data_IF_886240831088
#
_entry.id   IF_886240831088
#
_cell.length_a   1.000
_cell.length_b   1.000
_cell.length_c   1.000
_cell.angle_alpha   90.00
_cell.angle_beta   90.00
_cell.angle_gamma   90.00
#
_symmetry.space_group_name_H-M   'P 1'
#
loop_
_entity.id
_entity.type
_entity.pdbx_description
1 polymer ?
#
# COMPACT_ATOMS: atom_id res chain seq x y z
N UNK A 1 -17.68 -16.68 62.09
CA UNK A 1 -16.93 -16.81 60.67
C UNK A 1 -18.26 -17.15 59.31
N UNK A 2 -18.90 -16.12 59.29
CA UNK A 2 -19.60 -16.21 58.23
C UNK A 2 -19.45 -14.84 56.67
N UNK A 3 -18.59 -15.34 55.76
CA UNK A 3 -18.45 -14.80 54.83
C UNK A 3 -18.49 -15.58 53.22
N UNK A 4 -20.08 -15.91 52.68
CA UNK A 4 -19.92 -17.05 51.73
C UNK A 4 -21.26 -16.74 50.92
N UNK A 5 -21.33 -15.23 50.34
CA UNK A 5 -22.47 -14.96 49.46
C UNK A 5 -21.83 -14.31 48.39
N UNK A 6 -20.74 -14.83 47.56
CA UNK A 6 -20.04 -14.08 46.59
C UNK A 6 -21.17 -14.71 45.15
N UNK A 7 -21.69 -13.35 44.41
CA UNK A 7 -22.61 -13.36 43.84
C UNK A 7 -21.84 -13.68 42.02
N UNK A 8 -22.19 -15.37 42.54
CA UNK A 8 -22.02 -16.00 40.51
C UNK A 8 -23.42 -15.32 39.99
N UNK A 9 -22.97 -14.43 38.82
CA UNK A 9 -23.85 -14.35 37.78
C UNK A 9 -23.64 -13.03 37.00
N UNK A 10 -22.73 -12.41 37.11
CA UNK A 10 -22.40 -10.70 36.27
C UNK A 10 -21.96 -10.79 35.52
N UNK A 11 -19.95 -11.83 35.37
CA UNK A 11 -19.05 -11.49 34.74
C UNK A 11 -19.24 -11.81 33.40
N UNK A 12 -20.02 -12.97 32.96
CA UNK A 12 -20.34 -13.82 31.89
C UNK A 12 -21.04 -13.14 30.60
N UNK A 13 -22.35 -12.12 31.26
CA UNK A 13 -22.95 -11.50 29.99
C UNK A 13 -22.70 -10.63 29.51
N UNK A 14 -21.62 -9.91 30.06
CA UNK A 14 -21.21 -8.42 29.85
C UNK A 14 -20.08 -8.41 28.62
N UNK A 15 -19.11 -9.21 28.88
CA UNK A 15 -18.80 -9.26 27.77
C UNK A 15 -19.04 -10.32 26.37
N UNK A 16 -19.96 -11.00 25.94
CA UNK A 16 -20.82 -11.14 24.80
C UNK A 16 -21.79 -10.10 24.84
N UNK A 17 -22.36 -9.19 25.35
CA UNK A 17 -22.97 -7.40 25.23
C UNK A 17 -21.91 -6.39 24.49
N UNK A 18 -20.71 -7.07 24.91
CA UNK A 18 -19.29 -5.30 24.58
C UNK A 18 -19.40 -6.35 23.51
N UNK A 19 -18.99 -7.13 22.85
CA UNK A 19 -18.86 -7.54 21.37
C UNK A 19 -19.55 -7.71 20.47
N UNK A 20 -21.61 -7.35 20.27
CA UNK A 20 -22.64 -7.19 20.05
C UNK A 20 -22.73 -5.94 19.29
N UNK A 21 -21.69 -4.72 19.87
CA UNK A 21 -22.34 -3.12 19.58
C UNK A 21 -21.14 -3.10 19.05
N UNK A 22 -20.66 -3.55 17.42
CA UNK A 22 -19.80 -2.59 16.67
C UNK A 22 -20.18 -1.11 16.86
N UNK A 23 -18.72 -0.39 17.83
CA UNK A 23 -19.42 0.98 17.71
C UNK A 23 -19.27 1.49 16.07
N UNK A 24 -20.49 2.35 15.78
CA UNK A 24 -20.89 2.74 14.94
C UNK A 24 -19.53 3.25 14.36
N UNK A 25 -19.02 2.97 13.25
CA UNK A 25 -17.75 3.60 13.02
C UNK A 25 -18.40 5.35 12.28
N UNK A 26 -17.45 6.26 13.03
CA UNK A 26 -17.91 7.47 12.58
C UNK A 26 -17.56 7.15 11.25
N UNK A 27 -18.61 8.32 10.33
CA UNK A 27 -18.37 8.22 8.83
C UNK A 27 -16.95 8.65 8.41
N UNK A 28 -16.26 9.33 8.89
CA UNK A 28 -14.55 9.40 8.84
C UNK A 28 -13.67 8.20 8.69
N UNK A 29 -14.05 7.36 9.18
CA UNK A 29 -13.06 5.98 9.29
C UNK A 29 -13.72 5.21 7.33
N UNK A 30 -14.92 5.18 7.68
CA UNK A 30 -15.85 4.57 6.51
C UNK A 30 -15.27 4.98 5.43
N UNK A 31 -15.07 6.77 5.47
CA UNK A 31 -14.51 6.89 4.20
C UNK A 31 -12.87 6.44 4.18
N UNK A 32 -11.57 6.71 5.56
CA UNK A 32 -10.75 6.52 4.99
C UNK A 32 -10.59 4.65 4.65
N UNK A 33 -11.66 3.49 4.99
CA UNK A 33 -11.62 2.94 4.87
C UNK A 33 -11.71 2.62 3.08
N UNK A 34 -12.86 3.04 2.61
CA UNK A 34 -13.31 3.13 1.13
C UNK A 34 -12.08 4.00 0.19
N UNK A 35 -11.18 4.93 0.89
CA UNK A 35 -10.25 5.71 0.34
C UNK A 35 -8.82 4.73 0.08
N UNK A 36 -8.71 4.00 0.96
CA UNK A 36 -7.52 3.07 1.02
C UNK A 36 -8.34 2.07 0.21
N UNK A 37 -8.92 1.78 0.16
CA UNK A 37 -9.82 0.17 -0.78
C UNK A 37 -9.47 0.89 -2.42
N UNK A 38 -10.20 1.95 -2.83
CA UNK A 38 -9.95 2.47 -4.16
C UNK A 38 -8.77 3.12 -4.53
N UNK A 39 -7.78 3.31 -3.76
CA UNK A 39 -6.55 3.26 -4.21
C UNK A 39 -5.56 2.03 -4.29
N UNK A 40 -5.40 0.86 -3.65
CA UNK A 40 -5.70 -0.58 -3.57
C UNK A 40 -5.97 -0.46 -5.25
N UNK A 41 -7.50 -0.96 -5.47
CA UNK A 41 -7.94 -1.20 -7.15
C UNK A 41 -7.18 -0.32 -7.89
N UNK A 42 -7.04 0.93 -7.85
CA UNK A 42 -6.58 1.87 -8.59
C UNK A 42 -5.07 1.74 -8.84
N UNK A 43 -4.32 0.98 -8.21
CA UNK A 43 -2.67 1.04 -8.23
C UNK A 43 -2.68 -0.67 -9.09
N UNK A 44 -3.23 -1.11 -8.71
CA UNK A 44 -3.39 -2.99 -9.97
C UNK A 44 -3.19 -2.31 -11.10
N UNK A 45 -4.15 -1.91 -11.92
CA UNK A 45 -4.42 -1.33 -13.39
C UNK A 45 -3.31 -0.44 -13.68
N UNK A 46 -2.94 0.46 -13.16
CA UNK A 46 -1.89 1.40 -12.94
C UNK A 46 -0.46 0.96 -13.42
N UNK A 47 -0.25 0.01 -12.15
CA UNK A 47 0.60 -0.62 -12.40
C UNK A 47 1.73 -1.39 -14.25
N UNK A 48 -0.38 -2.20 -14.49
CA UNK A 48 -0.26 -3.15 -15.41
C UNK A 48 0.11 -2.39 -16.57
N UNK A 49 -1.01 -0.78 -16.75
CA UNK A 49 -0.56 0.20 -18.05
C UNK A 49 0.91 1.14 -18.05
N UNK A 50 1.19 1.06 -17.10
CA UNK A 50 2.88 1.64 -16.69
C UNK A 50 3.60 0.49 -17.30
N UNK A 51 3.84 -0.95 -16.87
CA UNK A 51 4.60 -1.46 -17.02
C UNK A 51 4.35 -2.13 -18.92
N UNK A 52 2.85 -2.21 -19.57
CA UNK A 52 3.18 -1.97 -20.94
C UNK A 52 3.58 -1.01 -21.17
N UNK A 53 3.82 0.32 -21.10
CA UNK A 53 4.14 1.80 -21.29
C UNK A 53 6.11 1.62 -21.38
N UNK A 54 6.08 0.79 -20.56
CA UNK A 54 7.87 0.92 -20.21
C UNK A 54 8.21 0.11 -20.84
N UNK A 55 7.62 -1.01 -21.78
CA UNK A 55 8.01 -1.93 -22.79
C UNK A 55 9.03 -1.33 -24.02
N UNK A 56 8.64 0.00 -24.87
CA UNK A 56 10.08 0.50 -25.89
C UNK A 56 10.87 0.82 -25.11
N UNK A 57 10.83 1.28 -23.65
CA UNK A 57 12.04 2.04 -22.67
C UNK A 57 13.10 0.86 -22.64
N UNK A 58 13.12 -0.49 -22.74
CA UNK A 58 14.38 -1.25 -22.77
C UNK A 58 15.09 -0.79 -23.78
N UNK A 59 14.61 -0.41 -24.83
CA UNK A 59 15.84 0.11 -26.03
C UNK A 59 15.74 1.90 -25.68
N UNK A 60 14.63 2.47 -25.17
CA UNK A 60 14.77 3.68 -25.69
C UNK A 60 14.37 4.83 -23.84
N UNK A 61 15.00 6.09 -23.94
CA UNK A 61 14.67 6.86 -23.06
C UNK A 61 13.41 6.73 -22.62
N UNK A 62 12.33 6.41 -21.46
CA UNK A 62 11.05 7.27 -21.31
C UNK A 62 10.69 8.62 -21.54
N UNK A 63 9.89 8.83 -21.99
CA UNK A 63 9.48 9.95 -21.93
C UNK A 63 9.13 10.85 -20.74
N UNK A 64 9.40 12.17 -20.60
CA UNK A 64 9.24 13.12 -19.37
C UNK A 64 7.49 12.86 -18.69
N UNK A 65 6.25 12.49 -19.85
CA UNK A 65 5.31 12.09 -19.62
C UNK A 65 4.68 10.91 -18.59
N UNK A 66 5.49 10.02 -18.80
CA UNK A 66 5.76 9.05 -18.28
C UNK A 66 6.43 8.92 -17.13
N UNK A 67 7.06 9.91 -16.65
CA UNK A 67 8.06 10.08 -15.45
C UNK A 67 6.62 10.74 -14.54
N UNK A 68 6.11 11.86 -14.96
CA UNK A 68 5.09 12.26 -14.63
C UNK A 68 3.76 11.34 -13.88
N UNK A 69 3.45 9.97 -14.98
CA UNK A 69 2.56 9.25 -14.65
C UNK A 69 3.35 8.32 -13.00
N UNK A 70 4.24 7.99 -13.68
CA UNK A 70 4.94 7.16 -12.50
C UNK A 70 4.96 7.97 -10.95
N UNK A 71 5.16 8.63 -11.54
CA UNK A 71 5.10 9.69 -9.68
C UNK A 71 3.88 9.59 -9.26
N UNK A 72 3.05 10.31 -10.36
CA UNK A 72 1.30 10.12 -9.47
C UNK A 72 0.98 8.84 -8.98
N UNK A 73 1.98 7.69 -9.50
CA UNK A 73 1.00 6.37 -9.01
C UNK A 73 2.03 6.04 -7.53
N UNK A 74 3.27 6.66 -8.04
CA UNK A 74 4.02 6.52 -6.86
C UNK A 74 3.50 7.21 -5.58
N UNK A 75 2.96 8.49 -5.78
CA UNK A 75 1.82 9.25 -4.72
C UNK A 75 0.98 8.29 -4.09
N UNK A 76 0.54 8.15 -5.34
CA UNK A 76 -1.05 6.73 -4.52
C UNK A 76 -0.44 6.02 -4.33
N UNK A 77 0.43 4.97 -4.09
CA UNK A 77 0.97 3.98 -3.87
C UNK A 77 1.60 4.48 -2.21
N UNK A 78 2.08 5.45 -1.94
CA UNK A 78 2.64 6.09 -0.58
C UNK A 78 1.15 6.32 0.07
N UNK A 79 0.10 7.30 -0.34
CA UNK A 79 -0.89 7.25 0.16
C UNK A 79 -1.96 6.15 0.35
N UNK A 80 -1.71 5.18 -0.62
CA UNK A 80 -2.66 3.81 -0.05
C UNK A 80 -1.54 3.06 1.28
N UNK A 81 -0.49 3.33 1.61
CA UNK A 81 0.56 2.93 2.74
C UNK A 81 0.30 3.79 4.21
N UNK A 82 0.07 5.05 3.76
CA UNK A 82 -0.06 5.95 4.66
C UNK A 82 -1.20 5.96 5.00
N UNK A 83 -2.69 5.36 4.38
CA UNK A 83 -4.08 4.99 5.05
C UNK A 83 -4.13 4.01 5.62
N UNK A 84 -3.34 2.45 4.97
CA UNK A 84 -3.07 1.75 5.98
C UNK A 84 -2.92 1.63 6.88
N UNK A 85 -1.41 2.32 7.38
CA UNK A 85 -1.22 2.52 8.78
C UNK A 85 -2.10 3.43 9.65
N UNK A 86 -2.68 4.26 9.28
CA UNK A 86 -3.67 5.44 9.88
C UNK A 86 -4.77 4.20 10.66
N UNK A 87 -5.32 3.46 9.19
CA UNK A 87 -6.44 2.43 9.83
C UNK A 87 -5.67 1.72 10.42
N UNK A 88 -4.48 0.96 10.52
CA UNK A 88 -3.81 -0.38 11.81
C UNK A 88 -3.44 0.40 13.13
N UNK A 89 -3.54 2.16 13.32
CA UNK A 89 -3.16 2.51 14.22
C UNK A 89 -4.39 2.71 15.13
N UNK A 90 -5.68 3.40 14.49
CA UNK A 90 -6.64 4.32 14.84
C UNK A 90 -7.96 3.07 14.97
N UNK A 91 -7.76 1.90 14.25
CA UNK A 91 -8.88 1.38 13.98
C UNK A 91 -8.45 -0.13 14.36
N UNK A 92 -7.14 -0.77 15.17
CA UNK A 92 -7.05 -1.86 15.54
C UNK A 92 -7.10 -3.07 14.33
N UNK A 93 -7.41 -2.24 12.71
CA UNK A 93 -7.35 -3.56 12.10
C UNK A 93 -5.53 -3.79 11.64
N UNK A 94 -5.40 -5.28 11.93
CA UNK A 94 -4.29 -5.69 11.95
C UNK A 94 -4.53 -6.45 10.49
N UNK A 95 -3.16 -5.84 9.68
CA UNK A 95 -3.50 -6.11 8.44
C UNK A 95 -2.34 -7.78 8.40
N UNK A 96 -2.46 -8.74 7.62
CA UNK A 96 -1.36 -9.61 7.48
C UNK A 96 0.02 -8.88 7.30
N UNK A 97 0.76 -9.36 8.44
CA UNK A 97 2.23 -8.37 7.87
C UNK A 97 2.88 -8.30 7.20
N UNK A 98 2.84 -9.18 5.95
CA UNK A 98 3.47 -9.44 4.87
C UNK A 98 2.71 -8.31 3.43
N UNK A 99 1.80 -7.88 4.04
CA UNK A 99 0.82 -7.09 2.87
C UNK A 99 1.32 -5.63 3.27
N UNK A 100 1.82 -5.15 4.24
CA UNK A 100 2.05 -3.98 5.12
C UNK A 100 3.58 -4.25 4.05
N UNK A 101 3.95 -5.22 4.22
CA UNK A 101 5.30 -4.81 3.77
C UNK A 101 5.22 -4.62 2.07
N UNK A 102 4.76 -5.47 1.37
CA UNK A 102 4.60 -5.62 -0.30
C UNK A 102 4.23 -4.00 -0.27
N UNK A 103 3.53 -3.22 0.38
CA UNK A 103 2.97 -2.05 -0.01
C UNK A 103 4.00 -1.27 0.76
N UNK A 104 4.91 -1.13 1.41
CA UNK A 104 6.07 -0.54 1.19
C UNK A 104 6.83 -0.88 0.62
N UNK A 105 7.04 -1.87 0.09
CA UNK A 105 8.37 -2.00 -0.78
C UNK A 105 7.74 -1.55 -2.47
N UNK A 106 6.38 -1.96 -2.71
CA UNK A 106 6.35 -1.32 -3.98
C UNK A 106 6.05 0.20 -3.88
N UNK A 107 5.73 0.98 -2.53
CA UNK A 107 6.01 2.37 -2.53
C UNK A 107 7.23 3.03 -2.56
N UNK A 108 8.23 2.54 -2.07
CA UNK A 108 9.49 2.69 -1.99
C UNK A 108 10.21 2.73 -3.29
N UNK A 109 10.02 1.50 -4.03
CA UNK A 109 10.07 0.88 -5.41
C UNK A 109 9.68 2.57 -6.68
N UNK A 110 8.81 2.58 -6.78
CA UNK A 110 7.73 3.56 -7.06
C UNK A 110 8.54 4.96 -7.06
N UNK A 111 8.96 5.20 -5.99
CA UNK A 111 8.80 6.41 -5.51
C UNK A 111 10.81 7.18 -6.28
N UNK A 112 11.29 5.41 -6.26
CA UNK A 112 12.82 5.73 -7.02
C UNK A 112 12.93 5.50 -7.98
N UNK A 113 11.85 4.79 -8.50
CA UNK A 113 12.28 4.95 -9.85
C UNK A 113 11.27 6.09 -10.56
N UNK A 114 10.70 6.68 -9.97
CA UNK A 114 10.15 8.08 -10.38
C UNK A 114 11.19 9.59 -10.30
N UNK A 115 12.41 9.25 -9.91
CA UNK A 115 13.27 9.94 -9.17
C UNK A 115 14.65 9.56 -10.33
N UNK A 116 14.30 8.54 -11.18
CA UNK A 116 15.17 8.34 -12.15
C UNK A 116 15.54 8.84 -13.56
N UNK A 117 14.29 10.16 -13.48
CA UNK A 117 14.16 10.88 -14.45
C UNK A 117 15.61 11.57 -14.84
N UNK A 118 16.24 11.60 -15.95
CA UNK A 118 17.51 12.06 -16.06
C UNK A 118 17.28 13.90 -15.65
N UNK A 119 18.24 14.06 -14.57
CA UNK A 119 18.27 14.82 -14.08
C UNK A 119 17.02 15.16 -12.20
N UNK A 120 16.62 14.07 -12.53
CA UNK A 120 15.23 13.55 -10.96
C UNK A 120 16.62 13.86 -9.91
N UNK A 121 15.51 14.03 -8.53
CA UNK A 121 16.57 13.90 -7.31
C UNK A 121 17.54 12.27 -7.16
N UNK A 122 16.70 11.64 -7.69
CA UNK A 122 17.60 9.99 -7.48
C UNK A 122 18.43 9.84 -8.43
N UNK A 123 18.25 9.97 -9.85
CA UNK A 123 19.30 10.66 -10.58
C UNK A 123 20.59 11.03 -10.23
N UNK A 124 20.16 12.16 -10.05
CA UNK A 124 21.32 13.15 -9.51
C UNK A 124 22.65 12.73 -8.46
N UNK A 125 21.72 12.03 -7.18
CA UNK A 125 22.03 11.41 -6.21
C UNK A 125 23.42 10.34 -6.41
N UNK A 126 23.19 9.46 -7.65
CA UNK A 126 23.53 8.37 -8.12
C UNK A 126 25.64 8.70 -8.33
N UNK A 127 26.26 8.17 -7.87
CA UNK A 127 28.06 8.85 -8.39
C UNK A 127 28.10 8.42 -9.56
N UNK A 128 27.84 7.16 -10.06
CA UNK A 128 27.61 6.80 -11.26
C UNK A 128 26.41 6.64 -12.14
N UNK A 129 25.46 7.36 -12.29
CA UNK A 129 24.43 7.46 -13.16
C UNK A 129 24.38 6.54 -14.46
N UNK A 130 23.33 5.35 -14.61
CA UNK A 130 22.93 4.54 -15.47
C UNK A 130 22.44 5.85 -17.33
N UNK A 131 23.79 5.33 -18.02
CA UNK A 131 23.27 6.35 -19.32
C UNK A 131 22.06 5.44 -19.63
N UNK A 132 21.53 4.81 -19.52
CA UNK A 132 20.71 4.22 -19.87
C UNK A 132 19.12 3.96 -18.48
N UNK A 133 18.41 4.59 -18.10
CA UNK A 133 17.39 4.25 -16.88
C UNK A 133 16.28 3.61 -17.51
N UNK A 134 15.77 3.49 -19.01
CA UNK A 134 14.62 2.28 -19.10
C UNK A 134 14.56 0.85 -18.47
N UNK A 135 15.65 -0.04 -19.22
CA UNK A 135 16.18 -1.11 -18.25
C UNK A 135 15.80 -1.33 -17.01
N UNK A 136 16.18 -0.35 -15.99
CA UNK A 136 16.34 0.22 -14.57
C UNK A 136 14.36 -0.33 -14.31
N UNK A 137 14.07 0.85 -15.17
CA UNK A 137 11.98 1.11 -14.83
C UNK A 137 11.28 0.01 -15.24
N UNK A 138 12.20 -0.64 -16.05
CA UNK A 138 11.27 -1.78 -16.21
C UNK A 138 11.65 -3.15 -14.99
N UNK A 139 12.55 -3.42 -15.17
CA UNK A 139 13.08 -4.21 -13.66
C UNK A 139 11.95 -3.83 -12.47
N UNK A 140 12.15 -2.84 -12.70
CA UNK A 140 11.71 -2.06 -11.36
C UNK A 140 9.88 -2.23 -10.91
N UNK A 141 9.53 -1.56 -12.36
CA UNK A 141 7.76 -1.86 -12.51
C UNK A 141 7.50 -3.38 -12.41
N UNK A 142 8.36 -4.60 -13.25
CA UNK A 142 8.25 -5.79 -12.86
C UNK A 142 8.31 -6.25 -11.50
N UNK A 143 9.19 -5.62 -10.83
CA UNK A 143 9.32 -6.01 -9.37
C UNK A 143 7.91 -5.66 -8.75
N UNK A 144 7.76 -4.28 -8.84
CA UNK A 144 6.73 -3.56 -8.16
C UNK A 144 4.76 -4.57 -8.67
N UNK A 145 4.73 -4.92 -9.73
CA UNK A 145 3.62 -5.44 -9.80
C UNK A 145 3.55 -6.81 -9.36
N UNK A 146 5.01 -7.78 -9.93
CA UNK A 146 5.02 -9.07 -9.26
C UNK A 146 4.54 -9.30 -7.30
N UNK A 147 4.79 -8.06 -6.86
CA UNK A 147 4.17 -7.47 -5.46
C UNK A 147 2.80 -7.34 -5.06
N UNK A 148 2.38 -6.48 -5.83
CA UNK A 148 0.96 -6.26 -5.91
C UNK A 148 -0.44 -7.30 -6.66
N UNK A 149 0.68 -8.77 -7.49
CA UNK A 149 -0.28 -9.21 -7.29
C UNK A 149 0.06 -10.53 -6.67
N UNK A 150 1.07 -10.16 -5.58
CA UNK A 150 1.19 -11.26 -4.36
C UNK A 150 0.40 -10.81 -3.08
N UNK A 151 0.10 -9.40 -2.71
CA UNK A 151 -0.55 -8.67 -2.30
C UNK A 151 -2.24 -8.76 -2.39
N UNK A 152 -2.59 -8.75 -3.19
CA UNK A 152 -3.68 -9.19 -3.81
C UNK A 152 -4.23 -10.82 -3.73
N UNK A 153 -3.34 -11.65 -3.90
CA UNK A 153 -3.40 -13.13 -3.92
C UNK A 153 -3.54 -13.71 -2.35
N UNK A 154 -3.14 -12.92 -1.25
CA UNK A 154 -3.16 -13.19 -0.43
C UNK A 154 -4.28 -12.43 0.19
N UNK A 155 -4.55 -11.31 -0.26
CA UNK A 155 -5.99 -10.54 0.53
C UNK A 155 -6.99 -11.75 -0.23
N UNK A 156 -6.98 -12.58 -0.92
CA UNK A 156 -8.28 -13.22 -1.52
C UNK A 156 -7.96 -14.50 -0.88
N UNK A 157 -7.08 -14.82 -0.41
CA UNK A 157 -6.79 -16.56 0.25
C UNK A 157 -7.57 -16.17 1.52
N UNK A 158 -7.38 -15.33 1.99
CA UNK A 158 -7.63 -15.02 3.81
C UNK A 158 -9.14 -14.61 3.77
#
# INVERSE_FOLDING_TARGET
MDLCRFRRGGFRSDWVRARRSPAPYHGGMSALLLVHAALGYALVPALVLLFLWALPSLSRTPSPRFFRALRGVAWGAILQVATGFILFLLAGLRPLPLHLLYGILSATVLHFLGGLEPGGWFYAGLKHPPRQVGPWIFAGLLFALGLSVRAVTTALAG
#
